data_IF_059196455755
#
_entry.id   IF_059196455755
#
_cell.length_a   1.000
_cell.length_b   1.000
_cell.length_c   1.000
_cell.angle_alpha   90.00
_cell.angle_beta   90.00
_cell.angle_gamma   90.00
#
_symmetry.space_group_name_H-M   'P 1'
#
loop_
_entity.id
_entity.type
_entity.pdbx_description
1 polymer ?
#
# COMPACT_ATOMS: atom_id res chain seq x y z
N UNK A 1 -8.93 -34.22 -11.77
CA UNK A 1 -9.84 -35.25 -10.65
C UNK A 1 -11.16 -33.88 -10.40
N UNK A 2 -12.31 -34.05 -10.99
CA UNK A 2 -13.07 -32.67 -10.81
C UNK A 2 -13.28 -32.47 -8.94
N UNK A 3 -13.52 -31.42 -8.47
CA UNK A 3 -13.62 -31.07 -7.31
C UNK A 3 -15.12 -31.15 -7.35
N UNK A 4 -16.07 -31.44 -6.38
CA UNK A 4 -17.46 -31.15 -6.28
C UNK A 4 -17.45 -29.92 -4.98
N UNK A 5 -18.95 -29.12 -4.87
CA UNK A 5 -19.29 -28.82 -4.10
C UNK A 5 -19.39 -28.64 -2.27
N UNK A 6 -19.87 -30.02 -2.31
CA UNK A 6 -19.60 -30.60 -1.27
C UNK A 6 -18.54 -31.13 -0.49
N UNK A 7 -17.44 -31.31 -1.78
CA UNK A 7 -15.74 -31.37 -1.21
C UNK A 7 -15.16 -30.08 -0.56
N UNK A 8 -15.76 -28.67 -1.10
CA UNK A 8 -15.53 -27.54 -1.20
C UNK A 8 -16.12 -27.45 0.26
N UNK A 9 -16.64 -27.98 0.38
CA UNK A 9 -17.96 -27.29 1.91
C UNK A 9 -17.13 -28.25 3.03
N UNK A 10 -17.01 -29.49 2.70
CA UNK A 10 -16.53 -30.00 3.98
C UNK A 10 -14.58 -29.55 4.08
N UNK A 11 -13.71 -29.32 3.31
CA UNK A 11 -12.74 -28.86 3.87
C UNK A 11 -13.04 -27.16 4.46
N UNK A 12 -13.89 -26.32 3.62
CA UNK A 12 -13.73 -25.12 4.39
C UNK A 12 -14.94 -25.22 6.35
N UNK A 13 -15.39 -26.71 6.55
CA UNK A 13 -16.31 -27.12 7.47
C UNK A 13 -14.95 -26.90 8.73
N UNK A 14 -13.54 -27.72 8.59
CA UNK A 14 -12.81 -28.30 8.99
C UNK A 14 -11.60 -27.33 9.10
N UNK A 15 -12.00 -26.05 8.57
CA UNK A 15 -10.86 -25.53 8.04
C UNK A 15 -10.00 -24.55 8.93
N UNK A 16 -11.05 -24.54 10.38
CA UNK A 16 -10.46 -23.60 11.46
C UNK A 16 -9.70 -24.61 12.27
N UNK A 17 -9.96 -25.51 12.17
CA UNK A 17 -9.56 -26.50 13.11
C UNK A 17 -7.50 -26.92 12.49
N UNK A 18 -7.97 -27.29 10.96
CA UNK A 18 -6.72 -27.04 9.88
C UNK A 18 -5.70 -25.92 10.15
N UNK A 19 -6.21 -24.30 10.57
CA UNK A 19 -5.77 -23.44 10.69
C UNK A 19 -4.93 -23.00 12.15
N UNK A 20 -5.27 -23.60 13.26
CA UNK A 20 -5.50 -24.07 14.65
C UNK A 20 -3.65 -24.84 14.75
N UNK A 21 -4.17 -26.46 14.14
CA UNK A 21 -3.20 -27.09 14.05
C UNK A 21 -1.86 -26.35 13.56
N UNK A 22 -2.32 -25.63 12.13
CA UNK A 22 -1.28 -24.96 11.60
C UNK A 22 -0.23 -23.73 12.58
N UNK A 23 -1.01 -23.41 12.91
CA UNK A 23 -0.45 -22.00 14.02
C UNK A 23 0.03 -22.85 15.15
N UNK A 24 -0.05 -23.99 15.79
CA UNK A 24 0.02 -24.76 17.08
C UNK A 24 1.50 -25.16 16.49
N UNK A 25 1.90 -25.66 15.65
CA UNK A 25 2.59 -26.10 14.71
C UNK A 25 3.82 -25.23 14.41
N UNK A 26 3.47 -24.25 14.19
CA UNK A 26 4.34 -23.13 13.85
C UNK A 26 5.73 -22.91 14.98
N UNK A 27 6.95 -22.94 14.66
CA UNK A 27 7.66 -21.90 15.73
C UNK A 27 7.56 -20.66 16.17
N UNK A 28 7.23 -20.89 17.18
CA UNK A 28 7.18 -19.35 17.92
C UNK A 28 9.12 -19.23 18.47
N UNK A 29 9.46 -18.16 17.61
CA UNK A 29 10.84 -17.52 16.75
C UNK A 29 10.61 -16.42 18.26
N UNK A 30 11.26 -16.72 19.09
CA UNK A 30 11.54 -14.77 19.84
C UNK A 30 12.45 -14.20 19.32
N UNK A 31 11.96 -12.81 19.02
CA UNK A 31 12.64 -11.78 17.82
C UNK A 31 13.80 -11.22 18.74
N UNK A 32 14.82 -11.43 18.34
CA UNK A 32 15.96 -10.43 18.99
C UNK A 32 15.74 -8.81 18.78
N UNK A 33 15.33 -8.11 19.52
CA UNK A 33 14.77 -6.95 19.26
C UNK A 33 16.02 -6.03 19.45
N UNK A 34 17.31 -6.13 19.52
CA UNK A 34 18.81 -5.71 19.59
C UNK A 34 19.23 -5.48 18.36
N UNK A 35 19.14 -6.68 17.62
CA UNK A 35 19.33 -7.08 16.31
C UNK A 35 18.48 -6.27 15.26
N UNK A 36 17.22 -5.85 15.89
CA UNK A 36 15.88 -5.77 14.90
C UNK A 36 16.14 -4.50 14.87
N UNK A 37 16.61 -3.66 16.48
CA UNK A 37 16.78 -2.07 16.22
C UNK A 37 17.23 -1.37 15.61
N UNK A 38 18.98 -2.76 15.48
CA UNK A 38 20.13 -2.65 14.45
C UNK A 38 19.64 -1.80 13.11
N UNK A 39 19.11 -2.78 12.31
CA UNK A 39 18.30 -3.35 11.13
C UNK A 39 17.48 -2.07 10.67
N UNK A 40 17.05 -2.33 11.76
CA UNK A 40 16.18 -0.87 11.10
C UNK A 40 16.93 0.45 11.23
N UNK A 41 17.87 1.18 11.96
CA UNK A 41 18.81 2.15 11.94
C UNK A 41 19.28 2.15 10.60
N UNK A 42 19.75 1.29 10.72
CA UNK A 42 20.53 1.01 9.07
C UNK A 42 20.05 1.29 8.00
N UNK A 43 18.80 0.46 7.66
CA UNK A 43 17.28 0.93 6.69
C UNK A 43 17.24 2.38 6.88
N UNK A 44 16.95 2.65 7.94
CA UNK A 44 16.84 4.34 7.65
C UNK A 44 17.90 5.97 7.22
N UNK A 45 18.59 5.01 7.67
CA UNK A 45 20.23 5.76 7.36
C UNK A 45 20.22 5.47 5.76
N UNK A 46 20.16 4.20 5.36
CA UNK A 46 19.97 4.13 3.80
C UNK A 46 19.19 4.61 3.05
N UNK A 47 18.11 4.56 3.39
CA UNK A 47 16.71 5.20 2.92
C UNK A 47 16.92 6.54 2.59
N UNK A 48 17.62 7.90 3.94
CA UNK A 48 17.86 8.68 3.53
C UNK A 48 18.98 9.32 2.66
N UNK A 49 20.11 8.32 3.16
CA UNK A 49 21.24 8.57 1.53
C UNK A 49 20.74 8.22 0.27
N UNK A 50 20.22 7.67 -0.07
CA UNK A 50 19.23 7.25 -1.18
C UNK A 50 18.57 8.07 -1.75
N UNK A 51 17.57 8.92 -0.56
CA UNK A 51 16.80 9.99 -1.37
C UNK A 51 17.10 10.90 -2.18
N UNK A 52 17.66 11.70 -1.93
CA UNK A 52 18.20 12.87 -2.98
C UNK A 52 18.68 11.99 -4.23
N UNK A 53 20.01 11.28 -4.66
CA UNK A 53 20.32 10.47 -6.08
C UNK A 53 18.66 9.71 -6.50
N UNK A 54 17.93 9.34 -5.89
CA UNK A 54 16.61 8.64 -6.42
C UNK A 54 16.05 9.91 -6.76
N UNK A 55 15.38 11.63 -6.48
CA UNK A 55 15.05 12.28 -7.25
C UNK A 55 15.89 12.88 -7.86
N UNK A 56 17.33 13.04 -7.91
CA UNK A 56 17.89 13.94 -9.41
C UNK A 56 17.58 12.61 -10.01
N UNK A 57 17.32 11.70 -9.79
CA UNK A 57 17.57 10.74 -11.31
C UNK A 57 15.91 10.19 -11.91
N UNK A 58 15.03 10.90 -11.21
CA UNK A 58 13.71 10.81 -11.10
C UNK A 58 13.28 11.94 -12.04
N UNK A 59 13.67 13.06 -11.90
CA UNK A 59 13.82 14.39 -11.99
C UNK A 59 14.54 14.06 -13.48
N UNK A 60 15.56 14.00 -13.82
CA UNK A 60 16.23 13.62 -15.00
C UNK A 60 15.75 12.72 -16.10
N UNK A 61 14.47 11.99 -15.75
CA UNK A 61 13.56 10.89 -16.54
C UNK A 61 12.53 11.66 -16.86
N UNK A 62 12.50 12.96 -16.89
CA UNK A 62 11.02 13.96 -17.10
C UNK A 62 11.47 14.84 -18.35
N UNK A 63 11.20 14.91 -18.90
CA UNK A 63 11.25 16.05 -20.10
C UNK A 63 10.46 16.87 -19.74
N UNK A 64 10.73 18.10 -18.72
CA UNK A 64 10.54 18.92 -18.67
C UNK A 64 10.22 20.05 -19.53
N UNK A 65 8.73 20.75 -20.41
CA UNK A 65 9.05 21.52 -21.37
C UNK A 65 8.86 22.94 -20.56
N UNK A 66 10.18 23.23 -20.48
CA UNK A 66 9.70 24.75 -19.61
C UNK A 66 9.37 25.62 -20.41
N UNK A 67 8.28 26.30 -20.75
CA UNK A 67 7.18 27.57 -20.78
C UNK A 67 7.70 28.30 -20.07
N UNK A 68 9.11 29.31 -20.93
CA UNK A 68 8.68 30.39 -20.80
C UNK A 68 7.42 30.71 -20.02
N UNK A 69 7.49 30.71 -18.60
CA UNK A 69 6.28 31.50 -18.10
C UNK A 69 6.54 33.20 -17.85
N UNK A 70 5.91 34.09 -18.68
CA UNK A 70 6.01 35.56 -18.26
C UNK A 70 5.38 35.15 -16.21
N UNK A 71 6.86 35.85 -15.59
CA UNK A 71 6.05 35.63 -14.29
C UNK A 71 6.91 35.46 -12.79
N UNK A 72 6.75 35.95 -11.48
CA UNK A 72 7.92 35.76 -10.42
C UNK A 72 8.40 34.08 -10.91
N UNK A 73 9.58 33.98 -10.67
CA UNK A 73 10.36 32.99 -10.63
C UNK A 73 10.04 31.91 -9.25
N UNK A 74 9.90 30.82 -9.03
CA UNK A 74 9.25 29.63 -8.28
C UNK A 74 10.52 29.92 -6.91
N UNK A 75 9.63 29.99 -6.11
CA UNK A 75 10.88 30.44 -4.79
C UNK A 75 11.66 28.85 -4.53
N UNK A 76 11.06 27.89 -4.95
CA UNK A 76 11.62 26.45 -5.08
C UNK A 76 11.75 25.27 -6.13
N UNK A 77 12.94 24.91 -6.21
CA UNK A 77 13.28 23.92 -7.09
C UNK A 77 12.84 22.72 -7.20
N UNK A 78 12.08 22.11 -8.29
CA UNK A 78 11.11 21.09 -8.33
C UNK A 78 12.13 19.65 -7.17
N UNK A 79 13.11 19.63 -7.03
CA UNK A 79 14.34 19.06 -6.64
C UNK A 79 13.70 19.46 -4.82
N UNK A 80 14.11 20.76 -4.25
CA UNK A 80 13.56 21.20 -2.90
C UNK A 80 12.38 21.01 -3.00
N UNK A 81 11.49 21.05 -3.88
CA UNK A 81 9.56 20.69 -3.59
C UNK A 81 9.47 18.85 -3.37
N UNK A 82 9.84 18.69 -3.90
CA UNK A 82 10.00 17.01 -3.91
C UNK A 82 10.10 16.34 -2.44
N UNK A 83 11.77 16.65 -2.42
CA UNK A 83 12.09 16.34 -0.97
C UNK A 83 11.54 17.18 0.63
N UNK A 84 11.34 18.36 0.16
CA UNK A 84 10.03 18.76 0.91
C UNK A 84 9.05 17.91 1.82
N UNK A 85 8.28 17.86 0.30
CA UNK A 85 6.70 16.76 0.54
C UNK A 85 7.07 15.67 1.00
N UNK A 86 8.30 14.85 0.93
CA UNK A 86 8.91 13.47 1.60
C UNK A 86 9.00 13.76 2.89
N UNK A 87 9.88 14.27 3.07
CA UNK A 87 10.30 14.86 4.42
C UNK A 87 9.41 14.94 5.82
N UNK A 88 8.44 16.19 4.93
CA UNK A 88 7.10 16.39 5.24
C UNK A 88 6.68 14.96 5.99
N UNK A 89 6.20 14.24 5.16
CA UNK A 89 5.56 13.06 5.51
C UNK A 89 6.45 11.73 6.19
N UNK A 90 7.88 11.97 6.29
CA UNK A 90 8.87 11.41 7.48
C UNK A 90 8.52 11.97 8.74
N UNK A 91 8.47 13.01 9.12
CA UNK A 91 8.05 13.76 10.37
C UNK A 91 6.91 13.70 10.25
N UNK A 92 5.91 13.28 10.02
CA UNK A 92 4.34 12.77 10.16
C UNK A 92 4.08 14.34 10.65
N UNK A 93 4.30 15.49 10.18
CA UNK A 93 4.20 16.76 10.91
C UNK A 93 2.95 17.62 9.57
N UNK A 94 2.41 18.29 9.91
CA UNK A 94 0.69 19.08 9.62
C UNK A 94 1.80 20.00 8.51
N UNK A 95 1.18 20.77 7.58
CA UNK A 95 1.71 22.00 6.80
C UNK A 95 2.30 23.37 7.62
N UNK A 96 1.49 23.69 8.81
CA UNK A 96 1.94 24.48 9.40
C UNK A 96 2.87 24.20 10.21
N UNK A 97 3.34 23.31 10.88
CA UNK A 97 4.39 22.98 11.54
C UNK A 97 5.58 22.43 11.04
N UNK A 98 5.41 22.21 9.71
CA UNK A 98 6.54 22.08 8.38
C UNK A 98 6.59 23.03 8.36
N UNK A 99 5.92 24.64 7.84
CA UNK A 99 6.44 25.62 7.83
C UNK A 99 7.46 26.69 8.77
N UNK A 100 6.58 26.25 10.27
CA UNK A 100 7.67 26.65 11.39
C UNK A 100 8.68 25.96 11.31
N UNK A 101 8.98 24.68 11.02
CA UNK A 101 10.56 24.28 11.15
C UNK A 101 10.98 24.65 10.07
N UNK A 102 11.09 25.02 8.52
CA UNK A 102 11.38 25.89 7.61
C UNK A 102 11.93 27.07 8.04
N UNK A 103 10.73 27.81 8.67
CA UNK A 103 11.55 29.12 9.03
C UNK A 103 12.75 28.75 10.11
N UNK A 104 12.48 28.05 11.16
CA UNK A 104 13.93 27.68 12.00
C UNK A 104 15.34 27.12 10.87
N UNK A 105 14.96 26.13 9.67
CA UNK A 105 16.01 26.01 8.99
C UNK A 105 16.22 26.98 7.99
N UNK A 106 15.78 28.12 8.01
CA UNK A 106 15.84 28.96 6.63
C UNK A 106 17.22 30.18 6.60
N UNK A 107 17.53 29.68 7.89
CA UNK A 107 19.30 30.29 8.45
C UNK A 107 19.78 29.75 8.23
N UNK A 108 19.78 28.47 7.86
CA UNK A 108 20.69 27.39 7.50
C UNK A 108 20.45 26.85 5.60
N UNK A 109 19.04 27.09 5.37
CA UNK A 109 18.78 26.83 4.00
C UNK A 109 18.58 27.77 3.29
N UNK A 110 18.01 29.01 3.39
CA UNK A 110 17.67 29.95 2.74
C UNK A 110 16.64 29.39 1.91
N UNK A 111 15.31 28.76 2.95
CA UNK A 111 14.04 28.50 2.29
C UNK A 111 13.14 28.98 3.48
N UNK A 112 12.69 30.14 3.30
CA UNK A 112 11.36 30.60 3.75
C UNK A 112 9.92 30.40 2.97
N UNK A 113 8.98 29.61 3.32
CA UNK A 113 7.65 28.97 2.52
C UNK A 113 6.58 29.12 3.62
N UNK A 114 5.47 29.46 2.91
CA UNK A 114 3.91 29.49 3.54
C UNK A 114 3.65 28.04 3.87
N UNK A 115 2.81 28.06 5.01
CA UNK A 115 2.17 26.39 4.99
C UNK A 115 1.13 26.20 3.62
N UNK A 116 1.27 27.30 2.96
CA UNK A 116 -0.04 27.07 1.54
C UNK A 116 0.97 26.89 0.10
N UNK A 117 2.21 27.17 0.34
CA UNK A 117 3.03 26.49 -0.07
C UNK A 117 3.57 25.00 -0.07
N UNK A 118 3.69 24.47 1.44
CA UNK A 118 3.95 23.05 1.17
C UNK A 118 2.69 22.49 1.17
N UNK A 119 1.22 23.35 0.99
CA UNK A 119 -0.11 22.15 1.18
C UNK A 119 -0.18 21.82 -0.69
N UNK A 120 -0.22 23.36 -1.33
CA UNK A 120 0.26 22.95 -2.86
C UNK A 120 0.91 22.07 -3.07
N UNK A 121 2.35 21.79 -3.00
CA UNK A 121 2.97 20.54 -3.19
C UNK A 121 2.58 19.54 -3.60
N UNK A 122 1.15 18.78 -2.72
CA UNK A 122 0.25 18.00 -2.89
C UNK A 122 -0.53 18.01 -3.86
N UNK A 123 -0.82 19.10 -4.78
CA UNK A 123 -1.85 18.82 -6.03
C UNK A 123 -0.41 19.56 -7.27
N UNK A 124 1.09 19.91 -6.70
CA UNK A 124 1.97 20.30 -7.96
C UNK A 124 2.19 18.61 -9.21
N UNK A 125 1.61 19.03 -10.42
CA UNK A 125 1.91 18.25 -11.15
C UNK A 125 3.15 17.24 -11.53
N UNK A 126 4.04 17.93 -11.11
CA UNK A 126 5.39 17.81 -11.47
C UNK A 126 6.13 16.92 -10.53
N UNK A 127 5.76 17.42 -9.27
CA UNK A 127 5.98 16.85 -8.26
C UNK A 127 5.56 15.38 -8.06
N UNK A 128 4.66 15.35 -8.65
CA UNK A 128 3.79 13.99 -8.81
C UNK A 128 3.84 13.26 -9.79
N UNK A 129 4.85 13.65 -10.75
CA UNK A 129 5.40 12.64 -11.55
C UNK A 129 6.76 12.57 -11.42
N UNK A 130 7.38 13.46 -10.48
CA UNK A 130 8.94 12.58 -10.16
C UNK A 130 8.75 11.49 -9.26
N UNK A 131 7.49 11.40 -8.20
CA UNK A 131 6.89 10.65 -6.92
C UNK A 131 6.46 9.24 -8.05
N UNK A 132 6.10 9.43 -9.03
CA UNK A 132 5.45 7.96 -9.74
C UNK A 132 7.24 7.15 -10.40
N UNK A 133 7.80 8.44 -10.80
CA UNK A 133 9.27 7.82 -11.80
C UNK A 133 9.74 7.81 -10.63
N UNK A 134 10.29 7.92 -9.06
CA UNK A 134 10.89 7.30 -7.98
C UNK A 134 10.23 5.89 -7.76
N UNK A 135 9.28 5.69 -7.82
CA UNK A 135 8.58 4.64 -7.58
C UNK A 135 8.95 3.30 -8.44
N UNK A 136 8.69 3.67 -9.46
CA UNK A 136 9.36 2.67 -11.00
C UNK A 136 10.95 2.26 -10.43
N UNK A 137 11.33 3.64 -10.48
CA UNK A 137 13.69 3.89 -10.69
C UNK A 137 13.55 2.38 -9.11
N UNK A 138 13.07 2.93 -7.81
CA UNK A 138 12.91 1.72 -6.87
C UNK A 138 12.89 0.60 -6.88
N UNK A 139 11.54 0.13 -7.65
CA UNK A 139 11.16 -1.38 -7.89
C UNK A 139 12.05 -1.68 -9.54
N UNK A 140 12.63 -0.83 -10.14
CA UNK A 140 13.67 -1.28 -11.03
C UNK A 140 14.73 -1.91 -10.54
N UNK A 141 15.53 -1.00 -9.23
CA UNK A 141 16.62 -0.98 -9.14
C UNK A 141 16.43 -2.52 -7.60
N UNK A 142 15.31 -2.78 -7.17
CA UNK A 142 14.88 -4.00 -6.61
C UNK A 142 14.74 -4.93 -7.70
N UNK A 143 14.71 -5.30 -8.94
CA UNK A 143 14.40 -5.94 -9.80
C UNK A 143 13.32 -6.59 -9.83
N UNK A 144 12.02 -5.87 -9.06
CA UNK A 144 10.83 -6.54 -8.83
C UNK A 144 10.42 -6.41 -10.26
N UNK A 145 10.06 -7.87 -10.71
CA UNK A 145 8.75 -8.16 -11.98
C UNK A 145 8.09 -9.46 -11.19
N UNK A 146 7.16 -9.71 -11.81
CA UNK A 146 6.10 -10.78 -12.15
C UNK A 146 5.91 -11.22 -10.41
N UNK A 147 5.36 -10.11 -9.65
CA UNK A 147 5.60 -10.39 -8.18
C UNK A 147 4.95 -11.42 -7.92
N UNK A 148 5.15 -11.80 -6.84
CA UNK A 148 4.71 -13.17 -5.82
C UNK A 148 4.27 -11.72 -4.30
N UNK A 149 2.53 -11.48 -5.20
CA UNK A 149 2.24 -10.55 -4.11
C UNK A 149 1.02 -11.37 -3.08
N UNK A 150 1.45 -10.06 -1.89
CA UNK A 150 -0.20 -10.41 -1.49
C UNK A 150 -0.74 -8.75 -1.03
N UNK A 151 -2.42 -8.98 -1.09
CA UNK A 151 -3.00 -7.13 -0.97
C UNK A 151 -3.41 -7.19 0.34
N UNK A 152 -3.79 -6.39 0.75
CA UNK A 152 -4.46 -5.79 1.94
C UNK A 152 -4.55 -4.46 1.91
N UNK A 153 -6.17 -4.35 2.84
CA UNK A 153 -6.81 -2.73 2.55
C UNK A 153 -6.70 -2.30 4.07
N UNK A 154 -6.29 -1.24 4.19
CA UNK A 154 -6.63 -0.42 5.18
C UNK A 154 -7.10 0.96 5.29
N UNK A 155 -7.55 1.42 6.47
CA UNK A 155 -8.34 2.47 6.52
C UNK A 155 -7.31 3.55 7.17
N UNK A 156 -7.19 5.06 6.75
CA UNK A 156 -6.64 6.24 7.59
C UNK A 156 -7.66 7.43 7.90
N UNK A 157 -7.66 7.79 8.98
CA UNK A 157 -8.50 9.26 9.39
C UNK A 157 -7.98 10.16 8.70
N UNK A 158 -8.90 11.06 8.51
CA UNK A 158 -9.24 12.32 7.92
C UNK A 158 -8.93 13.16 9.37
N UNK A 159 -9.78 12.78 10.23
CA UNK A 159 -9.41 13.73 11.59
C UNK A 159 -8.48 13.37 12.99
N UNK A 160 -8.06 14.18 13.44
CA UNK A 160 -6.94 14.14 14.14
C UNK A 160 -7.83 12.96 15.33
N UNK A 161 -8.62 12.45 15.62
CA UNK A 161 -9.19 12.02 16.68
C UNK A 161 -9.44 10.49 16.62
N UNK A 162 -9.63 9.79 15.72
CA UNK A 162 -10.15 8.64 15.35
C UNK A 162 -9.68 7.12 14.94
N UNK A 163 -9.52 6.54 16.00
CA UNK A 163 -8.38 5.53 15.31
C UNK A 163 -9.38 4.36 14.45
N UNK A 164 -9.03 4.13 13.09
CA UNK A 164 -9.61 3.05 12.77
C UNK A 164 -10.94 2.07 13.07
N UNK A 165 -10.35 1.40 13.52
CA UNK A 165 -11.05 0.39 14.37
C UNK A 165 -12.67 0.81 15.07
N UNK A 166 -12.19 1.98 15.79
CA UNK A 166 -13.02 2.28 16.43
C UNK A 166 -14.12 2.85 15.82
N UNK A 167 -13.49 3.72 14.68
CA UNK A 167 -14.40 4.43 13.68
C UNK A 167 -15.18 3.93 13.01
N UNK A 168 -14.68 2.73 12.40
CA UNK A 168 -15.40 1.45 11.97
C UNK A 168 -16.46 1.03 12.57
N UNK A 169 -16.10 0.75 13.69
CA UNK A 169 -17.40 -0.30 14.83
C UNK A 169 -18.94 1.15 14.62
N UNK A 170 -18.19 2.64 15.34
CA UNK A 170 -19.09 3.67 15.69
C UNK A 170 -19.92 4.08 14.09
N UNK A 171 -19.39 3.35 12.85
CA UNK A 171 -20.17 3.54 11.72
C UNK A 171 -21.01 2.33 11.53
N UNK A 172 -20.64 1.18 11.94
CA UNK A 172 -21.42 0.04 12.13
C UNK A 172 -22.71 0.54 12.89
N UNK A 173 -22.23 1.10 13.70
CA UNK A 173 -23.65 1.49 15.07
C UNK A 173 -24.75 2.63 14.65
N UNK A 174 -23.71 3.43 13.93
CA UNK A 174 -24.62 4.95 13.33
C UNK A 174 -25.62 4.93 11.83
N UNK A 175 -25.21 3.52 11.64
CA UNK A 175 -26.15 3.32 10.12
C UNK A 175 -27.39 3.75 10.13
N UNK A 176 -28.07 4.25 11.15
CA UNK A 176 -29.32 5.11 11.09
C UNK A 176 -29.49 6.76 10.76
N UNK A 177 -28.24 7.35 10.92
CA UNK A 177 -28.25 9.03 10.69
C UNK A 177 -27.66 8.15 9.65
N UNK A 178 -28.29 9.41 8.46
CA UNK A 178 -28.12 9.77 7.22
C UNK A 178 -26.71 11.05 6.97
N UNK A 179 -26.12 11.30 6.35
CA UNK A 179 -25.18 11.98 5.67
C UNK A 179 -24.31 12.83 6.78
N UNK A 180 -22.90 12.12 7.38
CA UNK A 180 -21.62 12.73 7.61
C UNK A 180 -20.30 12.30 6.61
N UNK A 181 -20.57 13.59 6.13
CA UNK A 181 -18.92 13.08 5.07
C UNK A 181 -17.79 12.16 5.65
N UNK A 182 -17.40 11.59 4.47
CA UNK A 182 -16.84 10.45 5.33
C UNK A 182 -15.60 10.42 5.91
N UNK A 183 -15.24 10.23 7.03
CA UNK A 183 -14.02 11.06 7.75
C UNK A 183 -12.68 9.16 7.43
N UNK A 184 -13.00 8.95 6.54
CA UNK A 184 -11.95 7.80 6.17
C UNK A 184 -11.78 7.76 4.93
N UNK A 185 -10.56 7.35 4.63
CA UNK A 185 -9.66 6.91 3.13
C UNK A 185 -9.90 5.19 3.38
N UNK A 186 -10.16 4.53 2.44
CA UNK A 186 -9.82 2.99 2.17
C UNK A 186 -8.24 3.38 1.07
N UNK A 187 -7.21 2.75 1.36
CA UNK A 187 -6.00 2.67 0.73
C UNK A 187 -6.09 0.55 1.17
N UNK A 188 -5.68 0.33 -0.30
CA UNK A 188 -5.51 -0.66 -0.37
C UNK A 188 -4.19 -1.05 -1.52
N UNK A 189 -3.27 -1.75 -0.93
CA UNK A 189 -1.32 -1.93 -1.01
C UNK A 189 -1.13 -3.44 -1.66
N UNK A 190 -0.57 -3.45 -2.29
CA UNK A 190 -0.10 -4.62 -2.83
C UNK A 190 1.65 -4.65 -2.61
N UNK A 191 1.68 -5.82 -1.43
CA UNK A 191 3.18 -6.21 -1.21
C UNK A 191 3.26 -7.23 -2.26
N UNK A 192 4.71 -6.97 -2.66
CA UNK A 192 5.77 -8.12 -3.21
C UNK A 192 6.24 -8.79 -2.15
N UNK A 193 6.49 -10.36 -2.22
CA UNK A 193 6.75 -10.58 -0.72
C UNK A 193 8.03 -11.03 -1.00
N UNK A 194 9.18 -11.17 -1.52
CA UNK A 194 10.34 -11.25 -1.64
C UNK A 194 11.18 -9.76 -1.73
N UNK A 195 10.82 -8.76 -2.33
CA UNK A 195 11.41 -7.69 -2.12
C UNK A 195 10.47 -6.98 -0.80
N UNK A 196 9.38 -7.16 -0.27
CA UNK A 196 8.79 -6.57 0.54
C UNK A 196 8.33 -5.27 0.17
N UNK A 197 8.13 -4.85 -0.78
CA UNK A 197 8.06 -3.54 -1.38
C UNK A 197 6.71 -3.00 -1.69
N UNK A 198 6.04 -2.23 -1.73
CA UNK A 198 4.72 -1.86 -2.37
C UNK A 198 5.13 -1.81 -3.78
N UNK A 199 4.08 -2.67 -4.65
CA UNK A 199 3.91 -2.58 -6.53
C UNK A 199 3.17 -1.74 -6.90
N UNK A 200 1.73 -1.88 -6.40
CA UNK A 200 0.85 -1.10 -6.33
C UNK A 200 -0.17 -0.52 -5.18
N UNK A 201 -0.87 0.69 -5.25
CA UNK A 201 -1.79 0.95 -4.59
C UNK A 201 -3.12 1.55 -4.98
N UNK A 202 -3.92 1.22 -4.24
CA UNK A 202 -5.42 2.35 -5.13
C UNK A 202 -6.09 3.09 -3.46
N UNK A 203 -6.71 4.21 -3.86
CA UNK A 203 -7.62 4.66 -3.26
C UNK A 203 -9.11 5.01 -2.78
N UNK A 204 -9.73 4.82 -2.38
CA UNK A 204 -11.32 4.73 -2.69
C UNK A 204 -11.38 6.23 -1.18
N UNK A 205 -12.88 6.74 -1.54
CA UNK A 205 -13.40 7.69 -0.23
C UNK A 205 -14.60 6.11 -0.26
N UNK A 206 -15.59 5.74 -1.42
CA UNK A 206 -16.20 4.77 -1.22
C UNK A 206 -16.15 3.17 -0.40
N UNK A 207 -15.13 2.69 -0.86
CA UNK A 207 -15.14 1.23 -0.22
C UNK A 207 -14.06 0.55 -0.16
N UNK A 208 -13.46 -0.33 0.17
CA UNK A 208 -11.88 -0.60 0.22
C UNK A 208 -12.16 -1.56 -1.03
N UNK A 209 -13.13 -1.85 -1.34
CA UNK A 209 -13.19 -3.23 -2.43
C UNK A 209 -12.70 -1.82 -4.27
N UNK A 210 -13.20 -1.06 -3.63
CA UNK A 210 -13.02 0.53 -5.08
C UNK A 210 -11.55 0.54 -4.94
N UNK A 211 -10.94 0.57 -3.46
CA UNK A 211 -9.86 0.68 -3.98
C UNK A 211 -8.66 -0.03 -3.91
N UNK A 212 -9.30 -1.40 -3.81
CA UNK A 212 -8.61 -2.84 -3.98
C UNK A 212 -8.52 -2.77 -5.95
N UNK A 213 -9.93 -2.60 -6.52
CA UNK A 213 -9.53 -2.03 -7.88
C UNK A 213 -8.71 -1.58 -8.63
N UNK A 214 -8.86 -0.18 -7.87
CA UNK A 214 -7.73 1.34 -8.40
C UNK A 214 -6.11 1.04 -8.10
N UNK A 215 -6.19 -0.11 -6.98
CA UNK A 215 -4.80 -0.60 -6.87
C UNK A 215 -4.14 -1.84 -8.08
N UNK A 216 -5.47 -3.11 -8.10
CA UNK A 216 -5.02 -4.01 -9.37
C UNK A 216 -5.12 -2.98 -10.68
N UNK A 217 -5.29 -1.91 -11.22
CA UNK A 217 -5.03 -0.76 -12.49
C UNK A 217 -3.65 -0.46 -12.23
N UNK A 218 -3.22 -0.02 -11.23
CA UNK A 218 -1.82 0.22 -11.11
C UNK A 218 -0.86 -0.53 -11.32
N UNK A 219 -1.25 -1.94 -11.00
CA UNK A 219 -0.63 -3.12 -10.65
C UNK A 219 0.14 -3.87 -11.83
N UNK A 220 -0.52 -3.49 -12.96
CA UNK A 220 -0.34 -4.12 -14.78
C UNK A 220 1.11 -3.43 -15.42
N UNK A 221 1.92 -2.56 -14.41
CA UNK A 221 3.04 -2.26 -15.09
C UNK A 221 3.90 -3.14 -15.03
N UNK A 222 3.83 -3.45 -13.47
CA UNK A 222 4.82 -4.59 -12.70
C UNK A 222 4.50 -5.83 -13.06
N UNK A 223 3.26 -6.57 -13.19
CA UNK A 223 3.41 -7.91 -13.36
C UNK A 223 3.02 -8.55 -11.82
N UNK A 224 2.03 -9.77 -12.48
CA UNK A 224 1.93 -10.54 -11.09
C UNK A 224 1.80 -11.90 -10.84
N UNK A 225 2.65 -12.55 -10.45
CA UNK A 225 2.68 -14.23 -10.84
C UNK A 225 1.79 -14.89 -9.96
N UNK A 226 1.63 -14.57 -8.79
CA UNK A 226 1.22 -15.01 -7.45
C UNK A 226 -0.10 -13.71 -6.69
N UNK A 227 -0.91 -14.21 -6.41
CA UNK A 227 -1.86 -12.63 -5.39
C UNK A 227 -2.79 -13.52 -4.35
N UNK A 228 -2.25 -13.22 -3.16
CA UNK A 228 -2.91 -13.74 -1.74
C UNK A 228 -4.01 -12.43 -1.10
N UNK A 229 -4.93 -13.11 -1.31
CA UNK A 229 -5.57 -11.16 -0.78
C UNK A 229 -6.89 -12.18 0.70
N UNK A 230 -7.52 -11.43 1.18
CA UNK A 230 -8.47 -11.40 2.32
C UNK A 230 -9.75 -12.48 1.53
N UNK A 231 -10.20 -13.17 2.91
CA UNK A 231 -11.17 -14.15 2.61
C UNK A 231 -12.43 -12.84 2.18
N UNK A 232 -12.40 -11.87 2.48
CA UNK A 232 -13.41 -10.80 1.83
C UNK A 232 -13.38 -10.93 0.66
N UNK A 233 -12.47 -11.08 -0.08
CA UNK A 233 -12.04 -11.24 -1.71
C UNK A 233 -12.66 -12.71 -1.98
N UNK A 234 -13.06 -13.22 -1.55
CA UNK A 234 -13.26 -14.62 -1.91
C UNK A 234 -14.86 -14.71 -2.70
N UNK A 235 -15.25 -14.26 -3.77
CA UNK A 235 -15.90 -13.88 -4.89
C UNK A 235 -14.94 -14.28 -6.16
N UNK A 236 -16.12 -15.06 -7.26
CA UNK A 236 -15.55 -15.67 -7.99
C UNK A 236 -15.58 -14.05 -9.14
N UNK A 237 -16.05 -13.34 -9.30
CA UNK A 237 -16.08 -11.61 -9.78
C UNK A 237 -14.29 -11.49 -9.62
N UNK A 238 -13.91 -11.48 -7.93
CA UNK A 238 -12.72 -11.01 -8.19
C UNK A 238 -11.06 -12.05 -8.86
N UNK A 239 -11.52 -13.48 -8.85
CA UNK A 239 -10.98 -13.72 -9.61
C UNK A 239 -10.12 -13.82 -11.13
N UNK A 240 -11.61 -13.59 -11.47
CA UNK A 240 -11.93 -13.32 -12.91
C UNK A 240 -11.14 -12.23 -13.12
N UNK A 241 -12.04 -10.58 -12.74
CA UNK A 241 -10.92 -9.83 -12.68
C UNK A 241 -9.29 -9.53 -12.82
N UNK A 242 -8.76 -10.44 -11.79
CA UNK A 242 -7.24 -10.41 -11.48
C UNK A 242 -6.81 -11.57 -12.63
N UNK A 243 -7.66 -12.60 -12.84
CA UNK A 243 -6.87 -13.25 -14.54
C UNK A 243 -7.06 -12.53 -15.61
N UNK A 244 -7.98 -11.69 -15.91
CA UNK A 244 -8.43 -11.30 -17.07
C UNK A 244 -7.57 -10.31 -17.09
N UNK A 245 -6.79 -9.55 -15.76
CA UNK A 245 -5.88 -8.11 -15.91
C UNK A 245 -4.43 -9.06 -16.31
N UNK A 246 -3.95 -10.20 -15.37
CA UNK A 246 -2.62 -10.84 -15.10
C UNK A 246 -2.06 -11.87 -16.07
N UNK A 247 -3.61 -12.47 -16.88
CA UNK A 247 -3.53 -13.88 -17.25
C UNK A 247 -3.50 -15.16 -17.09
N UNK A 248 -3.88 -16.17 -17.64
CA UNK A 248 -4.27 -17.79 -16.78
C UNK A 248 -3.39 -18.17 -16.22
N UNK A 249 -2.00 -17.80 -16.51
CA UNK A 249 -0.85 -18.50 -15.12
C UNK A 249 -1.31 -18.09 -13.84
N UNK A 250 -1.49 -16.73 -13.69
CA UNK A 250 -1.79 -16.28 -12.05
C UNK A 250 -2.33 -16.96 -11.59
N UNK A 251 -1.70 -17.47 -10.28
CA UNK A 251 -2.36 -18.05 -9.00
C UNK A 251 -2.65 -17.37 -8.40
N UNK A 252 -4.50 -17.44 -7.67
CA UNK A 252 -4.43 -16.97 -6.52
C UNK A 252 -5.23 -18.00 -5.46
N UNK A 253 -4.50 -17.02 -4.72
CA UNK A 253 -4.79 -17.26 -3.27
C UNK A 253 -5.87 -17.08 -2.17
N UNK A 254 -7.04 -17.54 -2.18
CA UNK A 254 -8.11 -17.20 -1.20
C UNK A 254 -9.08 -18.19 -0.45
N UNK A 255 -9.33 -17.92 0.64
CA UNK A 255 -9.95 -18.95 1.17
C UNK A 255 -11.38 -18.84 1.25
N UNK A 256 -11.81 -20.06 0.48
CA UNK A 256 -13.49 -19.58 0.08
C UNK A 256 -14.35 -19.92 1.49
N UNK A 257 -15.78 -19.07 0.62
CA UNK A 257 -16.33 -18.77 1.92
C UNK A 257 -17.34 -20.26 2.38
N UNK A 258 -17.94 -20.42 3.50
CA UNK A 258 -18.52 -21.76 3.74
C UNK A 258 -19.64 -22.34 2.92
N UNK A 259 -20.13 -20.88 2.33
CA UNK A 259 -21.43 -21.22 0.91
C UNK A 259 -21.04 -20.93 -0.32
N UNK A 260 -19.22 -21.38 -0.48
CA UNK A 260 -18.72 -21.12 -2.07
C UNK A 260 -19.09 -22.63 -2.70
N UNK A 261 -19.58 -22.70 -3.51
CA UNK A 261 -19.79 -23.14 -5.04
C UNK A 261 -18.78 -23.81 -5.84
N UNK A 262 -19.19 -24.78 -6.50
CA UNK A 262 -18.00 -24.54 -7.99
C UNK A 262 -18.72 -23.80 -9.26
N UNK A 263 -20.15 -24.09 -8.94
CA UNK A 263 -20.84 -23.07 -10.18
C UNK A 263 -19.99 -21.45 -10.56
N UNK A 264 -19.71 -21.30 -11.85
CA UNK A 264 -19.14 -20.08 -12.44
C UNK A 264 -17.99 -20.57 -13.18
N UNK A 265 -17.15 -19.59 -13.32
CA UNK A 265 -16.15 -19.92 -14.73
C UNK A 265 -15.20 -20.39 -14.41
N UNK A 266 -14.78 -21.14 -15.52
CA UNK A 266 -13.49 -22.23 -14.92
C UNK A 266 -11.75 -21.76 -14.07
N UNK A 267 -11.84 -20.14 -14.40
CA UNK A 267 -11.10 -19.52 -13.26
C UNK A 267 -11.42 -19.89 -11.88
N UNK A 268 -12.69 -19.42 -11.51
CA UNK A 268 -12.81 -20.02 -9.96
C UNK A 268 -12.90 -21.56 -9.49
N UNK A 269 -13.69 -22.10 -10.51
CA UNK A 269 -13.18 -23.66 -10.36
C UNK A 269 -11.84 -24.21 -10.74
N UNK A 270 -11.29 -23.76 -11.07
CA UNK A 270 -9.26 -24.11 -10.76
C UNK A 270 -8.93 -23.51 -9.64
N UNK A 271 -9.07 -22.22 -8.92
CA UNK A 271 -8.78 -21.83 -7.46
C UNK A 271 -9.29 -22.50 -6.59
N UNK A 272 -10.48 -22.97 -7.03
CA UNK A 272 -11.12 -24.13 -5.48
C UNK A 272 -10.84 -25.37 -5.71
N UNK A 273 -10.51 -25.91 -6.80
CA UNK A 273 -9.78 -27.11 -7.28
C UNK A 273 -8.52 -27.28 -6.58
N UNK A 274 -7.57 -26.30 -6.45
CA UNK A 274 -5.90 -26.07 -6.30
C UNK A 274 -6.67 -26.12 -4.83
N UNK A 275 -7.41 -25.32 -4.34
CA UNK A 275 -7.89 -25.73 -2.74
C UNK A 275 -7.70 -26.73 -1.91
N UNK A 276 -8.53 -27.66 -2.75
CA UNK A 276 -9.31 -28.81 -1.92
C UNK A 276 -7.92 -30.04 -2.24
N UNK A 277 -7.67 -30.04 -3.59
CA UNK A 277 -6.51 -31.03 -3.54
C UNK A 277 -5.30 -30.70 -3.15
N UNK A 278 -5.04 -29.68 -2.38
CA UNK A 278 -3.76 -29.00 -1.72
C UNK A 278 -3.87 -28.73 -0.68
N UNK A 279 -4.81 -28.72 0.33
CA UNK A 279 -5.24 -27.65 1.39
C UNK A 279 -4.03 -27.05 2.11
N UNK A 280 -3.04 -27.88 2.36
CA UNK A 280 -1.61 -27.82 3.50
C UNK A 280 -1.19 -26.84 2.81
N UNK A 281 -0.57 -26.98 1.45
CA UNK A 281 0.14 -26.03 0.67
C UNK A 281 -0.65 -24.95 0.37
N UNK A 282 -1.63 -24.99 0.05
CA UNK A 282 -2.46 -23.67 -0.11
C UNK A 282 -2.64 -22.65 1.15
N UNK A 283 -2.88 -23.02 2.45
CA UNK A 283 -2.81 -22.71 3.09
C UNK A 283 -1.43 -21.62 3.38
N UNK A 284 0.07 -22.70 3.28
CA UNK A 284 1.22 -22.11 3.71
C UNK A 284 1.21 -21.03 2.66
N UNK A 285 0.91 -20.74 1.58
CA UNK A 285 0.80 -19.75 0.55
C UNK A 285 -0.04 -18.44 1.15
N UNK A 286 -1.24 -19.25 1.30
CA UNK A 286 -2.09 -18.20 1.90
C UNK A 286 -1.65 -17.16 3.31
N UNK A 287 -0.99 -18.12 3.97
CA UNK A 287 -0.55 -17.38 5.02
C UNK A 287 0.83 -16.24 4.74
N UNK A 288 1.36 -16.56 3.90
CA UNK A 288 2.70 -15.22 3.61
C UNK A 288 1.55 -13.94 3.32
N UNK A 289 0.56 -13.85 3.53
CA UNK A 289 -0.77 -12.99 3.72
C UNK A 289 -0.28 -11.69 4.77
N UNK A 290 0.47 -12.35 5.73
CA UNK A 290 0.18 -11.54 6.90
C UNK A 290 1.60 -10.80 7.05
N UNK A 291 2.36 -10.91 5.87
CA UNK A 291 3.91 -9.71 5.76
C UNK A 291 2.75 -8.10 5.23
N UNK A 292 1.97 -8.47 4.46
CA UNK A 292 0.94 -7.28 3.85
C UNK A 292 0.36 -6.50 5.43
N UNK A 293 0.13 -7.29 6.28
CA UNK A 293 -0.08 -6.46 7.49
C UNK A 293 0.73 -6.22 8.31
N UNK A 294 1.99 -6.97 8.91
CA UNK A 294 3.11 -6.17 8.55
C UNK A 294 3.59 -4.84 8.24
N UNK A 295 2.88 -5.39 7.06
CA UNK A 295 3.73 -3.67 5.67
C UNK A 295 2.70 -2.51 6.50
N UNK A 296 1.53 -2.72 6.73
CA UNK A 296 0.77 -1.89 7.37
C UNK A 296 1.28 -1.27 8.82
N UNK A 297 0.98 -2.18 9.22
CA UNK A 297 1.46 -1.86 10.86
C UNK A 297 2.56 -1.00 10.86
N UNK A 298 3.88 -1.30 10.51
CA UNK A 298 4.93 -0.61 10.41
C UNK A 298 4.80 0.79 9.39
N UNK A 299 3.76 1.26 8.52
CA UNK A 299 3.62 2.73 8.11
C UNK A 299 3.50 3.43 9.12
N UNK A 300 2.05 2.52 9.85
CA UNK A 300 1.09 3.68 10.69
C UNK A 300 2.15 3.78 12.13
N UNK A 301 3.22 3.04 12.12
CA UNK A 301 3.45 3.03 13.20
C UNK A 301 4.77 4.39 12.85
N UNK A 302 5.80 4.27 11.92
CA UNK A 302 6.02 5.52 11.66
C UNK A 302 5.31 7.09 10.79
N UNK A 303 4.38 6.77 10.18
CA UNK A 303 3.74 8.11 9.31
C UNK A 303 2.38 8.46 10.38
N UNK A 304 1.93 7.48 11.37
CA UNK A 304 0.84 8.26 12.31
C UNK A 304 -0.47 7.11 11.37
N UNK A 305 -1.43 7.55 12.15
CA UNK A 305 -2.81 6.88 11.87
C UNK A 305 -3.56 7.41 10.47
N UNK A 306 -3.31 8.65 10.53
CA UNK A 306 -4.38 9.82 9.32
C UNK A 306 -3.31 10.55 8.28
N UNK A 307 -4.04 11.04 7.77
CA UNK A 307 -3.89 11.49 6.53
C UNK A 307 -4.38 13.17 6.59
N UNK A 308 -3.60 13.87 7.02
CA UNK A 308 -4.17 15.23 7.26
C UNK A 308 -4.48 16.50 5.92
N UNK A 309 -5.21 15.99 5.54
CA UNK A 309 -5.48 16.42 3.77
C UNK A 309 -6.87 16.60 3.68
N UNK A 310 -7.27 17.59 3.25
CA UNK A 310 -8.89 17.81 2.73
C UNK A 310 -9.22 17.83 1.54
N UNK A 311 -8.40 17.67 0.65
CA UNK A 311 -8.77 17.82 -1.10
C UNK A 311 -8.29 16.24 -1.22
N UNK A 312 -9.20 15.31 -2.03
CA UNK A 312 -9.28 14.41 -2.28
C UNK A 312 -7.29 13.50 -3.60
N UNK A 313 -7.44 14.41 -4.14
CA UNK A 313 -6.65 14.95 -4.60
C UNK A 313 -4.79 14.93 -3.75
N UNK A 314 -5.24 15.16 -2.96
CA UNK A 314 -3.87 15.78 -1.81
C UNK A 314 -4.11 14.37 -1.02
N UNK A 315 -4.87 14.19 -0.77
CA UNK A 315 -4.94 12.71 0.26
C UNK A 315 -4.28 11.38 -0.87
N UNK A 316 -4.76 11.31 -1.80
CA UNK A 316 -3.78 10.43 -2.78
C UNK A 316 -2.13 10.95 -2.77
N UNK A 317 -2.09 11.61 -2.65
CA UNK A 317 -0.32 11.95 -3.26
C UNK A 317 0.10 11.77 -1.36
N UNK A 318 -0.46 11.94 -0.53
CA UNK A 318 -0.36 11.86 0.79
C UNK A 318 0.47 10.30 1.04
N UNK A 319 -1.25 9.10 0.48
CA UNK A 319 -1.14 8.13 0.93
C UNK A 319 0.26 7.51 0.17
N UNK A 320 0.24 7.94 -1.18
CA UNK A 320 1.65 7.48 -2.32
C UNK A 320 2.80 7.66 -1.77
N UNK A 321 2.98 9.22 -1.31
CA UNK A 321 4.45 9.19 -0.35
C UNK A 321 4.55 8.46 1.08
N UNK A 322 3.41 7.86 1.38
CA UNK A 322 3.72 6.94 2.24
C UNK A 322 4.74 5.57 1.81
N UNK A 323 4.08 5.04 0.46
CA UNK A 323 4.64 4.23 -0.68
C UNK A 323 6.15 3.98 -0.47
N UNK A 324 6.13 5.47 -1.27
CA UNK A 324 7.62 5.38 -1.71
C UNK A 324 8.59 5.83 -0.10
N UNK A 325 8.12 5.93 1.09
CA UNK A 325 8.84 5.91 2.01
C UNK A 325 9.26 4.15 2.21
N UNK A 326 8.10 3.40 2.50
CA UNK A 326 8.06 2.23 2.96
C UNK A 326 9.21 1.22 1.52
N UNK A 327 9.30 1.82 0.34
CA UNK A 327 9.54 1.04 -0.55
C UNK A 327 11.31 1.48 -0.47
N UNK A 328 12.10 2.54 -0.13
CA UNK A 328 12.72 3.06 -0.09
C UNK A 328 13.63 2.43 1.16
N UNK A 329 12.65 2.59 2.62
CA UNK A 329 13.43 1.16 3.87
C UNK A 329 13.93 -0.06 3.23
N UNK A 330 12.87 -0.54 2.05
CA UNK A 330 13.40 -1.92 1.86
C UNK A 330 14.30 -1.94 0.62
N UNK A 331 14.57 -0.73 -0.17
CA UNK A 331 15.91 -0.93 -1.44
C UNK A 331 16.70 -1.54 -1.02
N UNK A 332 17.66 -1.62 0.28
CA UNK A 332 19.10 -1.91 0.18
C UNK A 332 18.59 -3.12 1.44
N UNK A 333 17.82 -4.05 1.31
CA UNK A 333 17.44 -4.83 2.85
C UNK A 333 17.89 -6.49 1.56
#
# INVERSE_FOLDING_TARGET
>A
MHVETKEVRAVTKILDDIIQEYKDAAPKEKRDWRTYEQQLAERIKTAIRELEPLVDEAIAAIKIVNEETRGRKPELTLKQKTLLLLLKRLFDKSNREMSIMLVLFSLLSSIDVSYKTVERLYSDEQVLMVLHNMHALILKKKGVKDSDSSGDGTGYSLSIKTHYASAAQKLKDKVKEKSKKARFIYSFKLLDLDSRMYIANGISFKSEQAAFLNAIETAKKTGISSIRLDRYYSRQKYVEILEDKFGSKLKVYLIPKKNATIKGSWKWKRMLNQFVNNTNEFLKEYFKRNQSESGFSEDKRRFGWQIPQKIEERIQTADFTTLIWHNLFWLKT
#
